data_IF_411919600266
#
_entry.id   IF_411919600266
#
_cell.length_a   1.000
_cell.length_b   1.000
_cell.length_c   1.000
_cell.angle_alpha   90.00
_cell.angle_beta   90.00
_cell.angle_gamma   90.00
#
_symmetry.space_group_name_H-M   'P 1'
#
loop_
_entity.id
_entity.type
_entity.pdbx_description
1 polymer ?
#
# COMPACT_ATOMS: atom_id res chain seq x y z
N UNK A 1 -8.29 8.43 -4.53
CA UNK A 1 -9.54 9.05 -3.70
C UNK A 1 -9.98 9.69 -4.19
N UNK A 2 -11.51 9.69 -4.45
CA UNK A 2 -12.48 10.32 -5.01
C UNK A 2 -12.93 12.18 -3.95
N UNK A 3 -12.99 12.99 -4.68
CA UNK A 3 -13.17 14.08 -3.69
C UNK A 3 -14.22 14.13 -2.97
N UNK A 4 -15.39 13.42 -3.60
CA UNK A 4 -16.50 13.28 -2.07
C UNK A 4 -16.04 12.18 -0.61
N UNK A 5 -15.36 10.96 -1.45
CA UNK A 5 -15.08 10.12 -0.21
C UNK A 5 -13.95 11.39 1.10
N UNK A 6 -13.27 12.37 0.08
CA UNK A 6 -12.07 13.09 1.03
C UNK A 6 -13.14 13.98 1.94
N UNK A 7 -13.88 14.47 1.18
CA UNK A 7 -15.24 15.37 2.33
C UNK A 7 -15.74 14.74 3.65
N UNK A 8 -16.24 13.50 3.07
CA UNK A 8 -16.98 12.57 3.84
C UNK A 8 -16.13 12.31 5.09
N UNK A 9 -14.77 11.30 4.70
CA UNK A 9 -14.03 11.33 5.62
C UNK A 9 -13.29 13.10 6.74
N UNK A 10 -12.95 13.93 6.21
CA UNK A 10 -12.66 15.32 6.87
C UNK A 10 -14.33 15.78 7.07
N UNK A 11 -15.08 15.31 7.81
CA UNK A 11 -16.34 15.72 8.28
C UNK A 11 -16.35 14.59 9.25
N UNK A 12 -16.12 13.46 9.10
CA UNK A 12 -16.31 12.37 10.03
C UNK A 12 -15.03 12.51 11.29
N UNK A 13 -14.15 13.30 10.43
CA UNK A 13 -12.86 12.98 11.18
C UNK A 13 -12.88 14.42 12.45
N UNK A 14 -13.94 15.21 11.95
CA UNK A 14 -14.12 16.40 12.63
C UNK A 14 -15.20 16.33 13.34
N UNK A 15 -16.27 15.52 13.28
CA UNK A 15 -17.51 14.78 14.60
C UNK A 15 -17.10 14.71 15.65
N UNK A 16 -17.34 14.86 16.62
CA UNK A 16 -17.20 14.69 17.68
C UNK A 16 -17.52 12.95 17.92
N UNK A 17 -16.78 12.04 18.67
CA UNK A 17 -17.54 11.13 19.18
C UNK A 17 -19.29 11.53 20.04
N UNK A 18 -19.80 10.08 20.28
CA UNK A 18 -21.29 10.60 20.75
C UNK A 18 -21.14 11.07 22.34
N UNK A 19 -19.96 11.23 22.94
CA UNK A 19 -19.78 11.86 24.17
C UNK A 19 -19.70 13.08 24.12
N UNK A 20 -19.15 13.87 22.91
CA UNK A 20 -18.92 14.76 23.08
C UNK A 20 -17.21 15.26 22.70
N UNK A 21 -16.63 14.05 22.89
CA UNK A 21 -14.96 13.97 22.87
C UNK A 21 -14.16 14.07 21.41
N UNK A 22 -12.66 15.07 21.23
CA UNK A 22 -12.76 14.55 19.69
C UNK A 22 -12.29 12.99 19.61
N UNK A 23 -12.72 12.74 18.19
CA UNK A 23 -11.66 11.72 17.61
C UNK A 23 -10.22 11.14 18.06
N UNK A 24 -9.55 10.56 18.30
CA UNK A 24 -8.26 10.46 18.31
C UNK A 24 -7.57 9.55 17.46
N UNK A 25 -7.26 10.35 16.30
CA UNK A 25 -6.56 10.21 14.49
C UNK A 25 -5.25 10.46 14.55
N UNK A 26 -4.59 9.35 14.02
CA UNK A 26 -2.79 9.62 13.56
C UNK A 26 -3.04 9.39 11.80
N UNK A 27 -2.11 9.96 11.56
CA UNK A 27 -2.16 9.54 10.14
C UNK A 27 -0.38 9.08 9.76
N UNK A 28 -0.38 8.09 8.64
CA UNK A 28 0.49 7.74 8.05
C UNK A 28 0.39 8.16 6.72
N UNK A 29 1.46 9.05 6.35
CA UNK A 29 1.44 9.87 5.26
C UNK A 29 2.59 8.87 4.62
N UNK A 30 2.71 7.89 3.31
CA UNK A 30 3.35 7.04 2.37
C UNK A 30 3.39 8.13 0.93
N UNK A 31 4.67 8.12 0.45
CA UNK A 31 4.80 8.40 -0.65
C UNK A 31 6.89 8.66 -0.76
N UNK A 32 7.14 7.77 -1.85
CA UNK A 32 8.58 7.67 -1.70
C UNK A 32 9.26 9.05 -2.34
N UNK A 33 8.77 9.65 -3.21
CA UNK A 33 8.55 11.20 -3.90
C UNK A 33 8.59 12.12 -3.36
N UNK A 34 7.04 12.26 -2.25
CA UNK A 34 6.32 13.30 -1.93
C UNK A 34 5.55 14.39 -2.73
N UNK A 35 6.11 13.96 -3.99
CA UNK A 35 5.21 14.71 -4.90
C UNK A 35 3.45 13.99 -6.28
N UNK A 36 3.63 12.94 -5.39
CA UNK A 36 2.02 12.38 -5.76
C UNK A 36 1.33 12.85 -5.64
N UNK A 37 0.29 13.34 -6.83
CA UNK A 37 -0.86 15.00 -6.38
C UNK A 37 -1.51 13.90 -5.51
N UNK A 38 -2.20 13.12 -5.70
CA UNK A 38 -3.50 12.80 -4.94
C UNK A 38 -2.71 12.51 -3.26
N UNK A 39 -1.67 12.11 -3.33
CA UNK A 39 -1.18 12.03 -2.09
C UNK A 39 -1.29 13.32 -1.52
N UNK A 40 -0.78 14.28 -1.61
CA UNK A 40 -0.24 15.64 -1.38
C UNK A 40 -1.35 16.47 -0.84
N UNK A 41 -2.26 16.65 -1.97
CA UNK A 41 -3.30 17.16 -1.49
C UNK A 41 -4.48 16.49 -0.25
N UNK A 42 -4.37 15.13 -0.43
CA UNK A 42 -5.47 14.50 1.12
C UNK A 42 -4.56 15.18 1.91
N UNK A 43 -3.05 15.26 2.10
CA UNK A 43 -2.32 15.49 3.18
C UNK A 43 -2.41 16.15 3.44
N UNK A 44 -2.11 17.55 2.69
CA UNK A 44 -2.18 19.00 2.92
C UNK A 44 -3.90 19.04 3.76
N UNK A 45 -5.25 18.51 2.97
CA UNK A 45 -5.91 18.60 3.57
C UNK A 45 -6.40 17.96 5.36
N UNK A 46 -5.64 17.22 4.92
CA UNK A 46 -6.11 16.03 6.95
C UNK A 46 -4.83 16.93 7.73
N UNK A 47 -4.07 17.32 6.86
CA UNK A 47 -3.15 17.92 7.96
C UNK A 47 -3.39 19.44 8.89
N UNK A 48 -4.34 20.11 8.42
CA UNK A 48 -4.80 20.93 8.15
C UNK A 48 -6.00 21.27 9.15
N UNK A 49 -6.38 19.83 9.40
CA UNK A 49 -7.32 19.25 10.65
C UNK A 49 -6.56 18.74 11.47
N UNK A 50 -6.16 18.46 11.44
CA UNK A 50 -4.55 17.65 12.56
C UNK A 50 -4.54 18.96 13.17
N UNK A 51 -3.81 19.97 12.99
CA UNK A 51 -3.90 21.21 13.52
C UNK A 51 -4.81 21.81 14.40
N UNK A 52 -5.84 21.93 13.36
CA UNK A 52 -6.81 22.76 14.11
C UNK A 52 -7.49 21.98 15.50
N UNK A 53 -7.51 20.45 15.33
CA UNK A 53 -7.88 19.71 16.41
C UNK A 53 -6.99 19.49 17.56
N UNK A 54 -5.43 19.12 17.39
CA UNK A 54 -4.49 19.06 18.38
C UNK A 54 -3.73 20.24 18.39
N UNK A 55 -3.84 20.99 17.88
CA UNK A 55 -2.52 22.44 17.73
C UNK A 55 -1.24 21.54 18.33
N UNK A 56 -0.67 21.84 19.29
CA UNK A 56 0.75 21.29 18.89
C UNK A 56 0.90 20.15 19.18
N UNK A 57 -0.26 19.44 19.66
CA UNK A 57 -0.16 17.40 19.66
C UNK A 57 -0.25 16.92 17.84
N UNK A 58 -0.35 17.67 17.25
CA UNK A 58 -0.98 17.46 15.50
C UNK A 58 0.26 16.53 15.11
N UNK A 59 1.53 16.99 15.22
CA UNK A 59 3.22 16.77 15.23
C UNK A 59 3.17 15.47 15.55
N UNK A 60 3.13 14.76 16.58
CA UNK A 60 2.72 13.38 17.42
C UNK A 60 1.77 12.46 16.18
N UNK A 61 1.21 13.40 15.64
CA UNK A 61 0.07 12.32 14.86
C UNK A 61 0.31 11.88 13.86
N UNK A 62 1.19 12.89 13.04
CA UNK A 62 1.68 12.31 11.62
C UNK A 62 3.18 11.31 11.51
N UNK A 63 2.91 10.41 11.07
CA UNK A 63 4.24 9.42 10.86
C UNK A 63 4.04 9.66 9.10
N UNK A 64 5.12 9.47 8.00
CA UNK A 64 5.69 9.64 7.42
C UNK A 64 6.47 8.47 6.87
N UNK A 65 6.20 7.92 6.12
CA UNK A 65 7.09 6.90 5.04
C UNK A 65 7.29 7.17 3.33
N UNK A 66 8.75 7.47 3.53
CA UNK A 66 9.07 8.30 2.48
C UNK A 66 10.50 7.69 2.14
N UNK A 67 11.28 8.60 0.82
CA UNK A 67 12.14 8.00 0.51
C UNK A 67 13.60 8.63 1.88
N UNK A 68 14.83 8.21 1.97
CA UNK A 68 15.69 8.33 2.46
C UNK A 68 16.02 9.53 2.71
N UNK A 69 16.35 10.62 1.17
CA UNK A 69 16.70 11.61 1.32
C UNK A 69 15.86 12.00 -0.06
N UNK A 70 15.77 13.24 0.04
CA UNK A 70 15.26 14.29 -1.58
C UNK A 70 13.48 14.10 -1.61
N UNK A 71 13.14 14.74 -2.53
CA UNK A 71 11.58 14.74 -2.03
C UNK A 71 11.05 15.57 -1.22
N UNK A 72 9.63 16.44 -2.02
CA UNK A 72 9.33 17.51 -1.01
C UNK A 72 8.26 17.25 0.38
N UNK A 73 8.62 15.87 0.41
CA UNK A 73 8.00 15.27 1.88
C UNK A 73 8.85 15.54 3.29
N UNK A 74 9.93 15.07 2.78
CA UNK A 74 11.72 15.41 3.44
C UNK A 74 11.89 16.55 4.20
N UNK A 75 11.11 17.46 3.03
CA UNK A 75 11.94 19.46 3.65
C UNK A 75 10.58 19.41 4.52
N UNK A 76 9.47 18.81 4.60
CA UNK A 76 8.44 19.25 5.65
C UNK A 76 7.89 18.39 6.64
N UNK A 77 8.92 16.95 6.27
CA UNK A 77 9.32 16.47 7.82
C UNK A 77 10.33 17.12 8.74
N UNK A 78 11.60 17.83 8.02
CA UNK A 78 12.49 18.89 8.92
C UNK A 78 11.79 19.51 8.92
N UNK A 79 11.61 20.68 8.68
CA UNK A 79 10.54 21.73 9.21
C UNK A 79 9.38 21.22 10.11
N UNK A 80 8.98 20.26 9.69
CA UNK A 80 7.62 20.34 11.06
C UNK A 80 8.09 19.25 12.55
N UNK A 81 9.34 18.49 12.14
CA UNK A 81 9.37 17.24 12.95
C UNK A 81 8.61 16.09 13.12
N UNK A 82 8.09 15.91 12.40
CA UNK A 82 7.51 14.74 11.96
C UNK A 82 8.42 13.18 12.07
N UNK A 83 7.93 11.61 12.79
CA UNK A 83 8.47 10.85 12.78
C UNK A 83 8.32 10.31 11.04
N UNK A 84 9.71 9.41 10.91
CA UNK A 84 9.77 9.09 9.88
C UNK A 84 10.67 8.01 9.89
N UNK A 85 10.08 7.11 8.44
CA UNK A 85 10.45 5.74 8.18
C UNK A 85 10.75 6.04 6.80
N UNK A 86 11.24 4.94 6.13
CA UNK A 86 12.20 4.75 5.30
C UNK A 86 11.82 3.56 4.25
N UNK A 87 11.66 3.95 2.98
CA UNK A 87 11.36 3.61 1.87
C UNK A 87 12.67 3.19 1.36
N UNK A 88 13.40 2.26 0.98
CA UNK A 88 14.73 1.35 0.92
C UNK A 88 14.75 2.44 -1.03
N UNK A 89 15.38 2.82 -1.45
CA UNK A 89 15.66 3.06 -2.96
C UNK A 89 15.88 1.95 -3.88
N UNK A 90 16.64 1.02 -3.74
CA UNK A 90 16.28 0.02 -4.66
C UNK A 90 15.15 -0.59 -4.43
N UNK A 91 14.02 -0.26 -3.50
CA UNK A 91 12.68 -0.88 -3.85
C UNK A 91 11.54 -0.02 -4.47
N UNK A 92 10.43 -0.87 -4.99
CA UNK A 92 10.07 -0.24 -5.99
C UNK A 92 8.54 0.17 -5.54
N UNK A 93 7.87 0.58 -5.49
CA UNK A 93 6.41 0.73 -4.94
C UNK A 93 5.52 -0.48 -4.65
N UNK A 94 5.18 -1.08 -6.43
CA UNK A 94 4.51 -2.47 -6.16
C UNK A 94 5.50 -3.51 -5.23
N UNK A 95 6.56 -3.87 -4.96
CA UNK A 95 7.49 -5.08 -4.07
C UNK A 95 7.37 -4.29 -2.39
N UNK A 96 6.75 -2.77 -2.51
CA UNK A 96 7.52 -1.99 -0.90
C UNK A 96 6.16 -2.88 0.17
N UNK A 97 5.32 -3.85 -0.12
CA UNK A 97 4.47 -4.60 1.05
C UNK A 97 5.17 -4.79 2.14
N UNK A 98 6.14 -5.71 2.18
CA UNK A 98 6.91 -5.49 3.44
C UNK A 98 7.94 -4.87 4.14
N UNK A 99 8.08 -3.28 3.78
CA UNK A 99 8.68 -2.25 3.85
C UNK A 99 7.79 -1.57 5.50
N UNK A 100 8.37 -0.01 5.86
CA UNK A 100 7.78 -0.01 6.11
C UNK A 100 6.27 0.62 5.74
N UNK A 101 6.44 0.85 4.22
CA UNK A 101 5.27 1.30 3.54
C UNK A 101 3.00 0.46 4.08
N UNK A 102 3.82 -1.08 4.35
CA UNK A 102 2.86 -2.01 4.54
C UNK A 102 2.93 -2.58 5.97
N UNK A 103 4.50 -2.02 6.70
CA UNK A 103 4.32 -3.09 8.19
C UNK A 103 4.00 -2.15 8.94
N UNK A 104 4.09 -0.66 8.44
CA UNK A 104 3.08 -0.02 9.75
C UNK A 104 1.44 0.34 9.84
N UNK A 105 1.20 0.34 8.99
CA UNK A 105 -0.43 -0.18 8.57
C UNK A 105 -1.00 -1.69 9.03
N UNK A 106 -0.60 -2.31 9.12
CA UNK A 106 -0.69 -3.82 9.11
C UNK A 106 -0.28 -4.46 11.23
N UNK A 107 0.60 -3.50 11.84
CA UNK A 107 1.16 -3.16 13.13
C UNK A 107 -0.29 -2.51 13.67
N UNK A 108 -0.57 -1.76 13.22
CA UNK A 108 -1.48 -0.31 13.93
C UNK A 108 -2.84 -1.73 13.24
N UNK A 109 -2.96 -2.26 12.98
CA UNK A 109 -4.21 -3.24 12.64
C UNK A 109 -4.41 -4.29 13.90
N UNK A 110 -3.15 -4.54 14.42
CA UNK A 110 -3.22 -5.37 15.80
C UNK A 110 -2.54 -6.63 15.01
N UNK A 111 -1.98 -6.95 13.69
CA UNK A 111 -1.20 -8.10 13.26
C UNK A 111 0.12 -8.06 13.75
N UNK A 112 0.06 -9.54 13.73
CA UNK A 112 2.02 -9.96 14.18
C UNK A 112 2.97 -9.52 13.27
N UNK A 113 3.39 -8.73 12.76
CA UNK A 113 4.14 -8.21 11.46
C UNK A 113 5.54 -8.89 11.63
N UNK A 114 6.35 -9.34 13.13
CA UNK A 114 7.53 -10.37 13.23
C UNK A 114 7.22 -11.50 12.31
N UNK A 115 5.86 -12.56 12.60
CA UNK A 115 5.31 -13.17 12.20
C UNK A 115 5.22 -13.30 10.68
N UNK A 116 4.61 -12.66 10.02
CA UNK A 116 4.37 -11.70 8.53
C UNK A 116 6.09 -12.03 8.00
N UNK A 117 6.67 -11.15 8.39
CA UNK A 117 8.02 -10.79 7.86
C UNK A 117 9.14 -12.02 8.14
N UNK A 118 9.17 -12.81 9.33
CA UNK A 118 9.99 -13.85 9.40
C UNK A 118 9.42 -14.99 8.44
N UNK A 119 7.96 -15.08 7.89
CA UNK A 119 7.47 -15.98 6.97
C UNK A 119 7.85 -15.41 5.61
N UNK A 120 7.89 -14.38 5.78
CA UNK A 120 8.63 -14.14 4.29
C UNK A 120 9.78 -14.14 3.76
N UNK A 121 10.59 -13.98 5.26
CA UNK A 121 12.49 -14.56 4.81
C UNK A 121 12.60 -15.85 4.95
N UNK A 122 11.79 -16.63 5.41
CA UNK A 122 11.93 -18.17 5.03
C UNK A 122 11.76 -18.44 3.56
N UNK A 123 10.23 -18.08 3.27
CA UNK A 123 9.78 -18.71 2.07
C UNK A 123 11.13 -17.96 1.32
N UNK A 124 12.04 -16.82 1.12
CA UNK A 124 13.21 -15.81 0.37
C UNK A 124 14.15 -17.18 0.45
N UNK A 125 14.14 -17.31 1.65
CA UNK A 125 15.33 -18.36 1.70
C UNK A 125 15.29 -20.07 1.13
N UNK A 126 13.83 -20.20 1.29
CA UNK A 126 13.36 -21.86 0.75
C UNK A 126 13.55 -21.36 -1.27
N UNK A 127 13.42 -20.39 -1.77
CA UNK A 127 13.47 -20.28 -3.43
C UNK A 127 14.72 -19.60 -3.54
N UNK A 128 15.65 -19.20 -2.41
CA UNK A 128 17.09 -19.05 -2.80
C UNK A 128 17.91 -20.53 -2.54
N UNK A 129 17.11 -21.66 -2.55
CA UNK A 129 18.12 -22.80 -2.44
C UNK A 129 17.22 -23.49 -3.60
N UNK A 130 15.98 -23.01 -3.48
CA UNK A 130 15.14 -24.22 -5.00
C UNK A 130 13.87 -23.19 -5.33
N UNK A 131 13.89 -22.71 -6.71
CA UNK A 131 13.24 -21.56 -7.22
C UNK A 131 12.52 -22.66 -8.29
N UNK A 132 12.10 -23.81 -7.87
CA UNK A 132 11.76 -24.65 -9.18
C UNK A 132 10.22 -24.27 -9.59
N UNK A 133 9.35 -24.40 -8.28
CA UNK A 133 8.13 -23.69 -7.94
C UNK A 133 7.50 -22.99 -8.50
N UNK A 134 8.37 -21.94 -8.19
CA UNK A 134 8.39 -19.91 -8.78
C UNK A 134 8.62 -19.97 -10.31
N UNK A 135 9.58 -20.56 -10.97
CA UNK A 135 9.81 -20.95 -11.90
C UNK A 135 8.95 -21.65 -13.02
N UNK A 136 8.64 -22.53 -12.57
CA UNK A 136 7.34 -23.37 -13.91
C UNK A 136 6.44 -22.42 -13.51
N UNK A 137 5.60 -22.09 -12.35
CA UNK A 137 4.67 -20.50 -12.12
C UNK A 137 4.82 -19.72 -13.73
N UNK A 138 6.32 -19.45 -13.49
CA UNK A 138 6.44 -18.38 -14.53
C UNK A 138 6.49 -18.80 -15.74
N UNK A 139 6.71 -19.89 -15.98
CA UNK A 139 7.74 -20.57 -17.68
C UNK A 139 6.05 -20.76 -18.16
N UNK A 140 4.93 -21.67 -17.17
CA UNK A 140 3.87 -21.94 -17.81
C UNK A 140 3.07 -21.01 -17.53
N UNK A 141 3.00 -19.81 -17.51
CA UNK A 141 2.19 -18.37 -17.66
C UNK A 141 2.76 -18.05 -18.91
N UNK A 142 4.57 -17.88 -18.80
CA UNK A 142 4.66 -17.78 -20.04
C UNK A 142 4.39 -18.32 -21.41
N UNK A 143 4.52 -19.65 -21.55
CA UNK A 143 4.23 -20.60 -22.35
C UNK A 143 2.47 -20.31 -22.38
N UNK A 144 1.95 -20.62 -21.73
CA UNK A 144 0.24 -20.07 -22.02
C UNK A 144 -0.21 -18.74 -23.19
N UNK A 145 0.94 -17.78 -22.78
CA UNK A 145 1.01 -16.71 -23.61
C UNK A 145 1.32 -16.28 -24.50
N UNK A 146 2.28 -17.16 -24.80
CA UNK A 146 2.69 -17.31 -26.10
C UNK A 146 1.96 -18.22 -27.51
N UNK A 147 0.90 -19.17 -26.74
CA UNK A 147 -0.29 -19.79 -27.01
C UNK A 147 -1.42 -19.00 -27.37
N UNK A 148 -1.00 -17.73 -27.29
CA UNK A 148 -2.37 -16.75 -27.34
C UNK A 148 -3.22 -16.22 -26.51
N UNK A 149 -3.14 -17.16 -24.96
CA UNK A 149 -3.60 -16.83 -23.46
C UNK A 149 -3.17 -15.63 -23.24
N UNK A 150 -3.99 -14.58 -23.26
CA UNK A 150 -3.79 -12.99 -22.61
C UNK A 150 -4.23 -12.92 -21.42
N UNK A 151 -4.94 -13.61 -20.59
CA UNK A 151 -5.72 -13.00 -19.37
C UNK A 151 -5.06 -14.01 -18.52
N UNK A 152 -4.99 -13.68 -17.59
CA UNK A 152 -4.31 -14.48 -16.11
C UNK A 152 -5.49 -14.07 -14.98
N UNK A 153 -6.27 -15.19 -14.57
CA UNK A 153 -7.50 -14.40 -13.72
C UNK A 153 -6.68 -15.38 -12.31
N UNK A 154 -6.93 -14.12 -11.55
CA UNK A 154 -7.10 -14.83 -9.84
C UNK A 154 -7.99 -14.64 -9.41
N UNK A 155 -8.46 -15.91 -9.05
CA UNK A 155 -9.44 -15.98 -8.33
C UNK A 155 -9.64 -16.39 -6.81
N UNK A 156 -9.99 -15.81 -5.95
CA UNK A 156 -10.35 -16.00 -4.65
C UNK A 156 -11.72 -16.79 -4.38
N UNK A 157 -11.97 -17.82 -3.45
CA UNK A 157 -13.13 -18.01 -2.95
C UNK A 157 -13.40 -17.30 -1.21
N UNK A 158 -12.42 -16.22 -0.68
CA UNK A 158 -12.53 -15.76 0.73
C UNK A 158 -12.44 -13.82 0.04
N UNK A 159 -13.77 -13.74 0.30
CA UNK A 159 -13.98 -12.42 0.41
C UNK A 159 -12.80 -11.23 0.83
N UNK A 160 -12.24 -11.66 1.86
CA UNK A 160 -11.35 -11.17 2.16
C UNK A 160 -10.09 -10.78 1.49
N UNK A 161 -9.83 -11.84 0.81
CA UNK A 161 -8.55 -11.78 -0.09
C UNK A 161 -8.71 -11.30 -1.64
N UNK A 162 -9.95 -10.00 -1.28
CA UNK A 162 -9.75 -9.50 -2.98
C UNK A 162 -8.89 -8.10 -3.01
N UNK A 163 -8.78 -7.60 -1.77
CA UNK A 163 -7.14 -6.86 -1.86
C UNK A 163 -6.08 -7.12 -1.96
N UNK A 164 -6.34 -8.66 -1.95
CA UNK A 164 -4.71 -8.98 -2.28
C UNK A 164 -4.61 -9.73 -3.66
N UNK A 165 -5.98 -9.96 -4.17
CA UNK A 165 -5.54 -9.93 -5.59
C UNK A 165 -5.46 -8.68 -6.47
N UNK A 166 -6.00 -7.26 -6.05
CA UNK A 166 -5.79 -5.64 -6.33
C UNK A 166 -4.13 -5.80 -6.37
N UNK A 167 -3.50 -6.66 -5.14
CA UNK A 167 -1.94 -6.06 -5.23
C UNK A 167 -1.58 -7.36 -6.56
N UNK A 168 -1.78 -8.26 -6.56
CA UNK A 168 -1.22 -9.01 -7.51
C UNK A 168 -1.66 -8.35 -8.96
N UNK A 169 -2.86 -8.04 -9.15
CA UNK A 169 -2.83 -7.31 -10.25
C UNK A 169 -2.27 -6.13 -10.75
N UNK A 170 -1.67 -5.31 -9.09
CA UNK A 170 -0.58 -3.89 -9.78
C UNK A 170 0.68 -4.67 -9.73
N UNK A 171 1.32 -5.32 -9.33
CA UNK A 171 2.58 -6.03 -9.33
C UNK A 171 2.36 -6.81 -10.90
N UNK A 172 1.87 -7.70 -11.06
CA UNK A 172 2.19 -8.31 -12.68
C UNK A 172 2.04 -7.25 -13.91
N UNK A 173 0.68 -6.34 -13.78
CA UNK A 173 0.78 -5.53 -14.77
C UNK A 173 1.60 -4.59 -14.93
N UNK A 174 2.05 -4.03 -13.05
CA UNK A 174 3.14 -2.84 -14.20
C UNK A 174 4.39 -3.38 -14.27
N UNK A 175 4.68 -4.92 -13.66
CA UNK A 175 5.87 -5.06 -14.48
C UNK A 175 6.07 -6.26 -15.84
N UNK A 176 5.03 -6.25 -16.24
CA UNK A 176 4.79 -7.38 -17.21
C UNK A 176 4.57 -6.22 -18.62
N UNK A 177 3.83 -5.46 -18.17
CA UNK A 177 3.10 -4.41 -19.12
C UNK A 177 3.77 -3.46 -19.73
N UNK A 178 4.72 -3.48 -20.72
CA UNK A 178 5.75 -3.04 -21.29
C UNK A 178 5.93 -3.17 -22.59
N UNK A 179 6.15 -2.36 -24.12
CA UNK A 179 6.46 -2.38 -24.90
C UNK A 179 5.33 -3.26 -25.97
N UNK A 180 3.98 -2.65 -25.56
CA UNK A 180 2.91 -3.18 -26.08
C UNK A 180 3.00 -5.18 -25.84
N UNK A 181 3.58 -5.41 -24.97
CA UNK A 181 3.70 -7.06 -24.58
C UNK A 181 2.90 -6.77 -22.73
N UNK A 182 2.70 -8.11 -22.36
CA UNK A 182 2.16 -8.72 -20.74
C UNK A 182 0.95 -9.44 -21.18
N UNK A 183 0.92 -10.54 -20.04
CA UNK A 183 -0.89 -11.39 -19.59
C UNK A 183 -1.45 -9.85 -19.03
N UNK A 184 -2.32 -9.48 -19.11
CA UNK A 184 -3.46 -8.89 -18.69
C UNK A 184 -3.67 -10.01 -17.24
N UNK A 185 -3.45 -9.17 -16.08
CA UNK A 185 -4.14 -9.99 -14.83
C UNK A 185 -5.13 -9.17 -14.53
N UNK A 186 -6.41 -9.79 -14.22
CA UNK A 186 -8.00 -10.10 -13.72
C UNK A 186 -7.73 -10.90 -12.45
N UNK A 187 -9.26 -10.29 -11.41
CA UNK A 187 -9.26 -10.47 -10.73
C UNK A 187 -10.72 -11.03 -10.04
N UNK A 188 -10.86 -12.01 -9.52
CA UNK A 188 -12.80 -12.77 -9.63
C UNK A 188 -12.79 -13.07 -8.08
N UNK A 189 -13.88 -12.46 -7.24
CA UNK A 189 -13.63 -13.46 -6.16
C UNK A 189 -15.09 -14.46 -6.19
N UNK A 190 -14.73 -15.14 -6.07
CA UNK A 190 -15.90 -16.51 -6.36
C UNK A 190 -16.33 -16.87 -4.86
N UNK A 191 -17.61 -17.72 -4.94
CA UNK A 191 -18.53 -18.02 -5.78
C UNK A 191 -19.19 -16.75 -6.43
N UNK A 192 -18.90 -15.51 -5.96
CA UNK A 192 -20.03 -14.06 -6.53
C UNK A 192 -19.80 -14.25 -7.42
N UNK A 193 -18.77 -13.79 -8.30
CA UNK A 193 -18.20 -13.87 -10.07
C UNK A 193 -18.43 -14.86 -10.78
N UNK A 194 -18.92 -16.39 -10.38
CA UNK A 194 -19.96 -17.18 -11.03
C UNK A 194 -21.00 -17.07 -11.27
N UNK A 195 -21.75 -15.67 -10.65
CA UNK A 195 -23.23 -15.67 -11.07
C UNK A 195 -23.50 -14.42 -11.25
#
# INVERSE_FOLDING_TARGET
>A
MGGKYLEELLNYIKTPKSDGTPKSVYVNVISKSGSTLETALSFRMIREVLDNLYGEGATNRIVCTTSKEGGVLNGLIDEKGYKKFIIPNNVGGRFSVLTPVGLIPIAVAGIDIKTLFYGAVSAFNKYEKDASDILEYAAVRRTLHEKGITVDVFSCFEPELQSFGGWIQQLMGESEGKEGKGIFPAVASFSTDLH
#
